data_IF_805091030537
#
_entry.id   IF_805091030537
#
_cell.length_a   1.000
_cell.length_b   1.000
_cell.length_c   1.000
_cell.angle_alpha   90.00
_cell.angle_beta   90.00
_cell.angle_gamma   90.00
#
_symmetry.space_group_name_H-M   'P 1'
#
loop_
_entity.id
_entity.type
_entity.pdbx_description
1 polymer ?
#
# COMPACT_ATOMS: atom_id res chain seq x y z
N UNK A 1 56.72 -38.42 -5.72
CA UNK A 1 55.83 -38.24 -4.21
C UNK A 1 55.67 -36.75 -4.06
N UNK A 2 57.33 -35.81 -3.71
CA UNK A 2 57.00 -34.69 -3.84
C UNK A 2 56.03 -33.78 -4.32
N UNK A 3 56.15 -34.35 -5.65
CA UNK A 3 55.12 -33.08 -6.70
C UNK A 3 53.70 -33.16 -6.69
N UNK A 4 53.48 -34.65 -5.81
CA UNK A 4 51.81 -34.72 -6.07
C UNK A 4 51.21 -34.70 -4.66
N UNK A 5 52.34 -34.85 -3.81
CA UNK A 5 51.87 -34.13 -2.39
C UNK A 5 51.30 -32.46 -2.51
N UNK A 6 52.34 -31.78 -3.17
CA UNK A 6 52.39 -30.21 -3.61
C UNK A 6 51.11 -30.20 -4.84
N UNK A 7 50.73 -30.84 -5.49
CA UNK A 7 49.68 -31.08 -6.44
C UNK A 7 47.88 -30.76 -5.65
N UNK A 8 48.19 -31.82 -4.41
CA UNK A 8 46.81 -32.15 -3.48
C UNK A 8 46.61 -31.21 -2.81
N UNK A 9 47.73 -30.50 -2.48
CA UNK A 9 47.74 -29.21 -1.53
C UNK A 9 46.94 -27.97 -1.68
N UNK A 10 47.62 -27.65 -3.35
CA UNK A 10 47.22 -26.30 -4.33
C UNK A 10 45.45 -26.59 -4.54
N UNK A 11 45.43 -27.91 -4.82
CA UNK A 11 43.89 -28.84 -5.09
C UNK A 11 42.92 -27.92 -3.68
N UNK A 12 43.29 -28.45 -2.47
CA UNK A 12 42.55 -27.99 -1.25
C UNK A 12 42.59 -26.55 -1.00
N UNK A 13 43.25 -25.98 -1.52
CA UNK A 13 43.21 -24.27 -0.87
C UNK A 13 42.58 -23.78 -2.25
N UNK A 14 42.12 -24.05 -3.59
CA UNK A 14 40.91 -23.77 -4.34
C UNK A 14 39.78 -24.24 -4.03
N UNK A 15 39.75 -25.63 -3.04
CA UNK A 15 38.26 -26.07 -3.03
C UNK A 15 37.28 -25.54 -1.85
N UNK A 16 37.96 -24.30 -0.72
CA UNK A 16 37.16 -23.81 -0.28
C UNK A 16 36.68 -22.61 -0.65
N UNK A 17 36.75 -22.23 -2.09
CA UNK A 17 36.30 -21.01 -2.75
C UNK A 17 34.66 -20.72 -3.27
N UNK A 18 34.27 -22.36 -3.12
CA UNK A 18 32.89 -22.68 -3.77
C UNK A 18 31.98 -22.38 -2.49
N UNK A 19 31.45 -20.98 -2.01
CA UNK A 19 30.77 -20.39 -1.61
C UNK A 19 29.38 -20.32 -2.21
N UNK A 20 28.18 -21.20 -2.30
CA UNK A 20 26.95 -20.91 -3.31
C UNK A 20 26.56 -19.63 -2.73
N UNK A 21 26.22 -18.29 -3.52
CA UNK A 21 25.78 -17.48 -3.10
C UNK A 21 24.21 -17.86 -3.21
N UNK A 22 23.68 -17.46 -2.14
CA UNK A 22 22.40 -17.73 -2.17
C UNK A 22 21.47 -16.88 -2.40
N UNK A 23 21.05 -16.89 -3.81
CA UNK A 23 20.51 -15.58 -4.63
C UNK A 23 19.05 -15.51 -4.20
N UNK A 24 18.94 -14.28 -3.46
CA UNK A 24 17.63 -14.36 -2.05
C UNK A 24 16.63 -13.26 -3.00
N UNK A 25 15.29 -13.39 -2.81
CA UNK A 25 14.35 -12.39 -3.16
C UNK A 25 14.17 -11.25 -2.00
N UNK A 26 15.18 -10.23 -2.62
CA UNK A 26 14.74 -8.86 -0.98
C UNK A 26 13.87 -8.15 -1.98
N UNK A 27 13.23 -7.58 -3.26
CA UNK A 27 12.17 -6.99 -3.68
C UNK A 27 11.37 -7.33 -5.08
N UNK A 28 10.17 -7.44 -4.90
CA UNK A 28 9.58 -8.17 -5.98
C UNK A 28 8.00 -6.95 -6.20
N UNK A 29 7.97 -7.46 -7.07
CA UNK A 29 6.48 -6.22 -7.99
C UNK A 29 5.95 -7.65 -8.68
N UNK A 30 4.52 -6.74 -8.59
CA UNK A 30 3.35 -7.75 -9.55
C UNK A 30 3.28 -7.33 -10.61
N UNK A 31 2.93 -7.26 -11.92
CA UNK A 31 2.22 -6.88 -13.28
C UNK A 31 1.62 -8.04 -13.55
N UNK A 32 0.76 -7.58 -14.69
CA UNK A 32 0.08 -8.46 -15.27
C UNK A 32 1.32 -9.72 -15.78
N UNK A 33 0.07 -10.77 -16.05
CA UNK A 33 0.98 -11.69 -16.64
C UNK A 33 -0.02 -11.88 -18.08
N UNK A 34 1.72 -11.37 -19.25
CA UNK A 34 1.22 -11.07 -20.63
C UNK A 34 0.67 -12.65 -21.79
N UNK A 35 1.26 -14.22 -20.83
CA UNK A 35 0.88 -15.31 -21.29
C UNK A 35 -0.79 -15.94 -21.35
N UNK A 36 -0.99 -15.34 -19.97
CA UNK A 36 -2.37 -16.11 -19.73
C UNK A 36 -3.29 -14.93 -19.46
N UNK A 37 -4.77 -15.41 -19.35
CA UNK A 37 -5.74 -14.40 -18.76
C UNK A 37 -6.03 -14.78 -17.41
N UNK A 38 -6.39 -13.33 -17.17
CA UNK A 38 -6.40 -13.08 -15.48
C UNK A 38 -5.70 -14.20 -14.18
N UNK A 39 -4.54 -13.92 -14.55
CA UNK A 39 -2.95 -14.02 -14.19
C UNK A 39 -2.41 -13.25 -13.73
N UNK A 40 -1.79 -13.52 -12.60
CA UNK A 40 -0.50 -11.90 -12.49
C UNK A 40 0.90 -12.90 -12.44
N UNK A 41 1.42 -12.01 -12.77
CA UNK A 41 3.16 -12.77 -12.73
C UNK A 41 3.90 -11.47 -11.60
N UNK A 42 4.71 -12.56 -10.75
CA UNK A 42 5.39 -11.95 -9.78
C UNK A 42 7.03 -11.82 -9.92
N UNK A 43 7.61 -10.65 -10.38
CA UNK A 43 8.56 -10.50 -10.77
C UNK A 43 9.74 -9.87 -9.94
N UNK A 44 11.03 -10.26 -9.27
CA UNK A 44 12.04 -10.19 -8.32
C UNK A 44 12.63 -8.89 -9.11
N UNK A 45 13.00 -7.63 -8.17
CA UNK A 45 13.26 -6.90 -8.99
C UNK A 45 14.68 -5.75 -7.89
N UNK A 46 15.87 -5.37 -8.55
CA UNK A 46 16.62 -4.60 -7.94
C UNK A 46 15.70 -3.26 -7.11
N UNK A 47 16.45 -1.98 -5.93
CA UNK A 47 16.45 -1.06 -6.27
C UNK A 47 15.71 0.14 -7.03
N UNK A 48 16.32 -0.11 -8.51
CA UNK A 48 15.43 0.59 -9.43
C UNK A 48 14.85 0.00 -10.08
N UNK A 49 14.46 -0.97 -9.86
CA UNK A 49 12.90 -1.81 -10.39
C UNK A 49 13.45 -2.37 -11.70
N UNK A 50 14.84 -3.23 -11.64
CA UNK A 50 15.06 -4.03 -12.51
C UNK A 50 15.01 -5.11 -12.44
N UNK A 51 14.59 -6.07 -13.68
CA UNK A 51 14.60 -7.96 -12.79
C UNK A 51 16.24 -8.31 -12.56
N UNK A 52 15.31 -9.18 -11.69
CA UNK A 52 16.76 -9.59 -11.46
C UNK A 52 16.78 -10.84 -11.91
N UNK A 53 17.26 -11.39 -13.44
CA UNK A 53 17.20 -12.43 -14.13
C UNK A 53 18.35 -13.82 -13.73
N UNK A 54 19.46 -13.27 -12.59
CA UNK A 54 19.56 -14.55 -11.73
C UNK A 54 18.87 -15.63 -10.65
N UNK A 55 17.65 -14.91 -10.56
CA UNK A 55 16.84 -15.61 -9.52
C UNK A 55 15.88 -16.39 -10.68
N UNK A 56 16.55 -17.79 -10.38
CA UNK A 56 15.69 -18.73 -10.87
C UNK A 56 15.65 -19.88 -9.11
N UNK A 57 14.43 -20.74 -9.78
CA UNK A 57 14.39 -22.05 -8.66
C UNK A 57 12.59 -21.81 -7.97
N UNK A 58 12.16 -22.66 -7.41
CA UNK A 58 11.33 -22.10 -6.58
C UNK A 58 11.57 -21.51 -5.18
N UNK A 59 10.31 -20.51 -4.73
CA UNK A 59 10.49 -20.20 -3.94
C UNK A 59 9.34 -19.62 -3.06
N UNK A 60 9.35 -20.30 -1.42
CA UNK A 60 7.93 -20.18 -0.99
C UNK A 60 7.54 -18.51 -1.08
N UNK A 61 6.25 -18.05 -1.54
CA UNK A 61 4.95 -16.86 -1.01
C UNK A 61 3.99 -17.26 -0.55
N UNK A 62 3.49 -16.22 0.56
CA UNK A 62 2.24 -16.55 1.05
C UNK A 62 1.46 -15.17 0.43
N UNK A 63 0.24 -15.48 -0.06
CA UNK A 63 -0.58 -14.65 -0.77
C UNK A 63 -1.83 -14.93 -0.42
N UNK A 64 -2.41 -13.78 0.60
CA UNK A 64 -3.77 -13.34 1.20
C UNK A 64 -3.65 -14.31 2.65
N UNK A 65 -2.60 -14.68 2.96
CA UNK A 65 -2.60 -15.57 3.78
C UNK A 65 -2.18 -17.69 3.29
N UNK A 66 -2.31 -17.36 2.12
CA UNK A 66 -2.02 -18.86 1.93
C UNK A 66 -0.56 -18.96 1.08
N UNK A 67 0.37 -20.26 1.26
CA UNK A 67 1.25 -20.35 1.40
C UNK A 67 1.18 -20.90 -0.59
N UNK A 68 2.13 -20.80 -1.25
CA UNK A 68 2.11 -21.05 -2.40
C UNK A 68 3.44 -20.99 -2.71
N UNK A 69 4.40 -21.86 -3.55
CA UNK A 69 5.70 -22.11 -4.15
C UNK A 69 5.10 -21.77 -5.31
N UNK A 70 6.00 -21.09 -5.73
CA UNK A 70 6.34 -20.05 -7.28
C UNK A 70 7.81 -20.89 -7.88
N UNK A 71 7.56 -21.04 -9.30
CA UNK A 71 8.53 -21.57 -10.17
C UNK A 71 9.50 -19.40 -10.50
N UNK A 72 10.01 -19.42 -9.87
CA UNK A 72 10.57 -18.22 -10.89
C UNK A 72 11.95 -18.98 -11.89
N UNK A 73 11.68 -18.27 -13.10
CA UNK A 73 12.87 -18.23 -14.31
C UNK A 73 12.96 -16.80 -14.66
N UNK A 74 14.16 -16.95 -14.79
CA UNK A 74 14.63 -15.43 -15.22
C UNK A 74 13.96 -14.43 -14.42
N UNK A 75 14.20 -14.43 -12.94
CA UNK A 75 14.05 -13.35 -12.43
C UNK A 75 11.81 -13.39 -12.04
N UNK A 76 10.99 -14.15 -13.28
CA UNK A 76 10.10 -13.93 -13.31
C UNK A 76 9.09 -15.38 -12.58
N UNK A 77 7.95 -15.30 -11.99
CA UNK A 77 6.93 -16.36 -11.70
C UNK A 77 5.70 -15.90 -11.81
N UNK A 78 4.70 -17.37 -12.76
CA UNK A 78 3.33 -16.93 -12.94
C UNK A 78 2.58 -17.31 -11.53
N UNK A 79 1.35 -16.19 -10.81
CA UNK A 79 0.66 -17.67 -9.99
C UNK A 79 -0.49 -17.15 -11.29
N UNK A 80 -0.71 -18.67 -11.32
CA UNK A 80 -1.53 -19.07 -11.76
C UNK A 80 -2.70 -19.46 -11.18
N UNK A 81 -3.44 -19.29 -10.30
CA UNK A 81 -4.97 -18.78 -9.41
C UNK A 81 -5.39 -17.57 -10.42
N UNK A 82 -6.59 -18.05 -10.72
CA UNK A 82 -7.31 -16.93 -11.52
C UNK A 82 -7.95 -16.15 -10.58
N UNK A 83 -7.98 -14.58 -10.90
CA UNK A 83 -8.15 -13.82 -10.01
C UNK A 83 -9.79 -13.48 -10.76
N UNK A 84 -10.79 -13.54 -10.22
CA UNK A 84 -12.10 -13.60 -11.23
C UNK A 84 -12.37 -12.17 -10.49
N UNK A 85 -12.44 -11.68 -9.44
CA UNK A 85 -12.85 -10.09 -9.34
C UNK A 85 -11.67 -9.48 -8.56
N UNK A 86 -11.75 -8.18 -9.04
CA UNK A 86 -10.96 -6.87 -8.16
C UNK A 86 -10.77 -7.29 -6.80
N UNK A 87 -9.56 -7.22 -6.45
CA UNK A 87 -9.58 -7.58 -4.95
C UNK A 87 -8.41 -7.07 -4.37
N UNK A 88 -7.42 -6.89 -3.36
CA UNK A 88 -6.42 -6.98 -2.23
C UNK A 88 -5.89 -7.91 -2.43
N UNK A 89 -4.65 -7.31 -2.89
CA UNK A 89 -3.57 -9.16 -2.91
C UNK A 89 -2.59 -8.97 -2.15
N UNK A 90 -2.62 -8.64 -0.65
CA UNK A 90 -1.56 -9.16 0.06
C UNK A 90 -0.34 -10.25 0.04
N UNK A 91 1.50 -9.58 -0.35
CA UNK A 91 2.26 -10.98 -0.86
C UNK A 91 3.14 -10.79 0.00
N UNK A 92 3.63 -11.76 0.09
CA UNK A 92 4.78 -11.77 1.83
C UNK A 92 5.94 -13.03 0.89
N UNK A 93 7.04 -12.86 1.30
CA UNK A 93 8.20 -14.16 0.94
C UNK A 93 9.00 -13.87 1.88
N UNK A 94 9.14 -14.38 2.87
CA UNK A 94 10.27 -14.82 3.96
C UNK A 94 11.30 -15.91 3.28
N UNK A 95 12.54 -15.13 3.87
CA UNK A 95 13.93 -16.07 3.68
C UNK A 95 14.98 -15.77 4.71
N UNK A 96 16.10 -16.24 4.19
CA UNK A 96 17.04 -15.77 5.71
C UNK A 96 17.47 -14.82 6.07
N UNK A 97 17.44 -13.74 4.82
CA UNK A 97 17.56 -12.65 4.91
C UNK A 97 16.48 -11.32 5.55
N UNK A 98 14.79 -11.90 5.55
CA UNK A 98 14.12 -11.40 6.43
C UNK A 98 13.08 -11.39 5.47
N UNK A 99 11.39 -10.48 5.66
CA UNK A 99 10.58 -11.14 5.54
C UNK A 99 10.02 -9.81 4.85
N UNK A 100 9.79 -9.71 3.62
CA UNK A 100 9.26 -9.10 2.63
C UNK A 100 8.49 -8.77 2.28
N UNK A 101 7.46 -7.66 2.19
CA UNK A 101 6.22 -7.46 1.54
C UNK A 101 5.38 -6.66 1.30
N UNK A 102 4.20 -6.91 0.20
CA UNK A 102 4.18 -5.29 -0.79
C UNK A 102 1.96 -5.89 -0.75
N UNK A 103 1.69 -5.01 -1.01
CA UNK A 103 0.06 -4.95 -0.98
C UNK A 103 -0.61 -4.51 -2.12
N UNK A 104 -0.93 -4.92 -2.82
CA UNK A 104 -1.26 -4.14 -4.26
C UNK A 104 -3.47 -4.19 -4.49
N UNK A 105 -3.63 -3.59 -5.13
CA UNK A 105 -5.09 -3.84 -5.61
C UNK A 105 -4.86 -4.13 -6.92
N UNK A 106 -5.26 -5.45 -7.20
CA UNK A 106 -5.26 -6.27 -8.42
C UNK A 106 -6.93 -5.44 -9.13
N UNK A 107 -6.89 -4.64 -10.08
CA UNK A 107 -8.06 -3.76 -10.97
C UNK A 107 -7.99 -4.95 -11.83
N UNK A 108 -9.38 -4.96 -11.87
CA UNK A 108 -10.12 -6.66 -13.25
C UNK A 108 -10.60 -5.62 -14.25
N UNK A 109 -10.65 -5.84 -15.60
CA UNK A 109 -11.18 -4.88 -16.51
C UNK A 109 -11.18 -6.00 -18.06
N UNK A 110 -12.41 -6.65 -17.66
CA UNK A 110 -12.47 -7.82 -18.95
C UNK A 110 -11.43 -8.90 -18.11
N UNK A 111 -11.16 -9.18 -19.32
CA UNK A 111 -9.77 -10.48 -19.24
C UNK A 111 -8.21 -10.21 -18.85
N UNK A 112 -7.97 -8.65 -18.77
CA UNK A 112 -6.65 -7.93 -17.93
C UNK A 112 -6.96 -7.62 -16.40
N UNK A 113 -5.82 -7.90 -16.01
CA UNK A 113 -5.62 -7.53 -14.33
C UNK A 113 -4.37 -6.81 -14.18
N UNK A 114 -4.49 -5.52 -14.32
CA UNK A 114 -4.11 -3.77 -13.63
C UNK A 114 -3.57 -4.04 -12.82
N UNK A 115 -2.33 -4.46 -11.97
CA UNK A 115 -1.80 -4.56 -10.47
C UNK A 115 -1.66 -2.95 -9.80
N UNK A 116 -2.43 -2.46 -9.09
CA UNK A 116 -1.82 -1.23 -8.47
C UNK A 116 -1.34 -1.30 -7.38
N UNK A 117 -0.24 -0.89 -7.09
CA UNK A 117 1.02 -0.87 -5.60
C UNK A 117 0.12 0.30 -4.42
N UNK A 118 0.13 -0.48 -3.54
CA UNK A 118 -0.96 0.38 -2.12
C UNK A 118 0.54 0.53 -1.35
N UNK A 119 0.65 1.83 -1.14
CA UNK A 119 1.67 2.24 -0.29
C UNK A 119 0.66 1.57 1.09
N UNK A 120 1.07 1.31 2.24
CA UNK A 120 0.86 0.73 3.46
C UNK A 120 0.99 2.16 4.73
N UNK A 121 1.34 3.27 4.07
CA UNK A 121 1.78 4.40 4.62
C UNK A 121 -0.35 5.00 4.34
N UNK A 122 -1.17 4.58 3.36
CA UNK A 122 -2.45 5.23 2.77
C UNK A 122 -3.35 4.27 4.22
N UNK A 123 -3.31 3.33 4.54
CA UNK A 123 -3.73 2.46 5.18
C UNK A 123 -3.60 2.96 6.89
N UNK A 124 -2.36 3.58 7.18
CA UNK A 124 -2.66 4.43 8.55
C UNK A 124 -3.19 5.48 8.75
N UNK A 125 -2.43 6.44 6.60
CA UNK A 125 -3.08 7.63 6.99
C UNK A 125 -4.65 8.16 7.09
N UNK A 126 -5.37 7.11 6.59
CA UNK A 126 -6.71 7.52 5.60
C UNK A 126 -7.41 7.78 7.46
N UNK A 127 -7.28 6.54 8.28
CA UNK A 127 -7.75 6.84 9.48
C UNK A 127 -7.69 7.95 10.60
N UNK A 128 -6.04 8.22 9.99
CA UNK A 128 -5.27 9.23 11.11
C UNK A 128 -6.18 10.85 10.94
N UNK A 129 -6.32 10.53 10.07
CA UNK A 129 -7.21 11.96 8.87
C UNK A 129 -8.54 12.24 9.14
N UNK A 130 -9.21 10.76 9.42
CA UNK A 130 -10.52 10.80 9.37
C UNK A 130 -10.88 11.39 11.18
N UNK A 131 -10.02 10.90 11.71
CA UNK A 131 -10.07 11.57 13.56
C UNK A 131 -9.57 12.30 13.35
N UNK A 132 -8.47 13.06 13.02
CA UNK A 132 -7.77 14.29 13.01
C UNK A 132 -9.36 15.23 12.33
N UNK A 133 -9.82 15.27 11.34
CA UNK A 133 -11.12 15.77 11.11
C UNK A 133 -11.99 15.95 11.90
N UNK A 134 -12.05 14.75 12.53
CA UNK A 134 -12.95 15.15 13.42
C UNK A 134 -12.72 15.54 14.35
N UNK A 135 -11.98 15.47 15.08
CA UNK A 135 -11.20 16.33 16.20
C UNK A 135 -11.24 18.47 16.09
N UNK A 136 -11.34 18.24 14.80
CA UNK A 136 -11.01 19.94 14.74
C UNK A 136 -12.13 20.01 14.53
N UNK A 137 -13.45 19.05 13.81
CA UNK A 137 -15.09 19.39 14.03
C UNK A 137 -15.68 19.25 15.08
N UNK A 138 -14.89 19.14 16.57
CA UNK A 138 -15.64 19.52 17.84
C UNK A 138 -15.09 21.02 17.86
N UNK A 139 -13.68 21.35 17.62
CA UNK A 139 -13.52 22.57 18.20
C UNK A 139 -13.87 23.94 17.25
N UNK A 140 -13.96 23.41 16.19
CA UNK A 140 -14.94 24.21 15.46
C UNK A 140 -16.47 24.44 15.96
N UNK A 141 -16.99 23.37 16.57
CA UNK A 141 -18.31 23.78 17.06
C UNK A 141 -18.55 24.17 18.14
N UNK A 142 -17.16 24.24 19.06
CA UNK A 142 -17.22 25.14 20.73
C UNK A 142 -16.78 26.59 20.40
N UNK A 143 -16.32 26.88 19.13
CA UNK A 143 -16.13 28.44 18.90
C UNK A 143 -17.10 28.98 18.24
N UNK A 144 -17.97 28.51 17.38
CA UNK A 144 -18.81 28.48 16.73
C UNK A 144 -20.16 28.92 17.72
N UNK A 145 -20.41 28.23 19.01
CA UNK A 145 -21.12 28.41 19.84
C UNK A 145 -20.58 29.40 20.65
N UNK A 146 -19.80 29.90 20.92
CA UNK A 146 -18.87 30.94 21.77
C UNK A 146 -19.49 32.37 20.80
N UNK A 147 -19.23 32.52 19.84
CA UNK A 147 -19.35 33.67 18.80
C UNK A 147 -20.56 33.91 18.68
N UNK A 148 -21.53 32.80 18.51
CA UNK A 148 -23.26 32.46 18.51
C UNK A 148 -23.63 33.40 19.72
N UNK A 149 -22.90 33.12 21.09
CA UNK A 149 -23.06 33.43 22.83
C UNK A 149 -22.76 35.32 22.30
N UNK A 150 -22.14 35.48 21.81
CA UNK A 150 -21.55 36.97 21.98
C UNK A 150 -22.07 37.33 20.97
N UNK A 151 -22.37 37.24 19.66
CA UNK A 151 -23.18 37.58 18.57
C UNK A 151 -24.38 38.03 19.47
N UNK A 152 -25.47 36.96 20.52
CA UNK A 152 -26.72 37.35 20.52
C UNK A 152 -26.45 38.45 21.66
N UNK A 153 -25.63 37.84 22.64
CA UNK A 153 -25.71 38.81 23.67
C UNK A 153 -25.67 40.71 23.18
N UNK A 154 -24.60 40.61 22.09
CA UNK A 154 -24.07 41.90 21.66
C UNK A 154 -25.43 42.89 20.80
N UNK A 155 -26.32 41.53 20.28
CA UNK A 155 -27.58 42.04 20.16
C UNK A 155 -28.62 42.74 20.84
N UNK A 156 -28.68 41.67 21.93
CA UNK A 156 -29.70 42.17 23.01
C UNK A 156 -29.59 43.09 23.74
N UNK A 157 -27.51 43.53 24.18
CA UNK A 157 -27.03 45.00 24.74
C UNK A 157 -27.86 46.01 24.00
N UNK A 158 -28.35 45.83 22.47
CA UNK A 158 -28.38 47.18 21.53
C UNK A 158 -30.11 47.22 21.63
N UNK A 159 -30.35 46.26 22.37
CA UNK A 159 -32.09 46.74 22.33
C UNK A 159 -32.96 45.48 21.58
N UNK A 160 -32.24 44.81 21.21
CA UNK A 160 -32.76 44.29 20.42
C UNK A 160 -33.12 42.21 21.01
N UNK A 161 -34.62 42.13 21.09
CA UNK A 161 -34.47 41.02 22.22
C UNK A 161 -34.53 40.05 20.92
N UNK A 162 -34.39 38.30 21.65
CA UNK A 162 -33.91 37.69 21.05
C UNK A 162 -35.27 37.14 19.90
N UNK A 163 -36.49 37.26 19.97
CA UNK A 163 -37.66 36.71 19.70
C UNK A 163 -37.98 38.07 18.46
N UNK A 164 -37.54 39.31 18.53
CA UNK A 164 -37.15 40.12 17.69
C UNK A 164 -35.83 39.93 16.33
N UNK A 165 -35.17 39.39 17.21
CA UNK A 165 -33.90 39.06 16.46
C UNK A 165 -33.88 38.25 15.47
N UNK A 166 -34.66 37.48 15.51
CA UNK A 166 -35.35 35.93 14.82
C UNK A 166 -36.38 36.04 14.12
N UNK A 167 -37.26 37.63 14.18
CA UNK A 167 -38.61 38.00 13.17
C UNK A 167 -37.75 38.83 12.26
N UNK A 168 -36.68 39.49 12.43
CA UNK A 168 -35.81 40.45 11.58
C UNK A 168 -34.72 39.71 10.37
N UNK A 169 -34.66 38.49 11.11
CA UNK A 169 -33.94 37.65 9.83
C UNK A 169 -34.89 37.48 9.20
N UNK A 170 -36.24 36.63 9.72
CA UNK A 170 -36.80 36.06 8.46
C UNK A 170 -37.53 36.76 7.69
N UNK A 171 -38.55 38.34 8.29
CA UNK A 171 -38.35 39.32 7.26
C UNK A 171 -36.94 40.05 6.31
N UNK A 172 -36.08 39.65 6.77
CA UNK A 172 -35.19 40.36 5.70
C UNK A 172 -35.05 39.18 4.40
N UNK A 173 -34.85 38.05 4.99
CA UNK A 173 -34.64 36.67 4.35
C UNK A 173 -36.32 36.84 3.34
N UNK A 174 -37.39 36.99 4.14
CA UNK A 174 -38.27 37.04 3.25
C UNK A 174 -38.67 38.23 2.11
N UNK A 175 -37.91 39.69 2.44
CA UNK A 175 -37.77 40.47 1.21
C UNK A 175 -36.86 40.17 0.35
N UNK A 176 -35.53 39.84 0.66
CA UNK A 176 -35.06 39.37 -0.36
C UNK A 176 -35.46 38.22 -1.26
N UNK A 177 -36.12 37.63 -0.75
CA UNK A 177 -36.42 36.19 -1.86
C UNK A 177 -37.83 36.38 -2.77
N UNK A 178 -38.84 38.01 -2.31
CA UNK A 178 -39.81 38.14 -2.79
C UNK A 178 -39.85 39.45 -3.69
N UNK A 179 -38.95 40.28 -3.49
CA UNK A 179 -38.48 41.60 -4.22
C UNK A 179 -37.01 41.13 -5.21
#
# INVERSE_FOLDING_TARGET
MRKTLFSVMLFMLFAGLAMADTVNIKRFVIKENPFAQKEIAIVATDTLNQVQENISGKYTFTLNGFENELTFQNGTAFYRHKVEKSAFMFIKHKNESGSYSTLYYIYKHGDKLSPLRISWMWLVAIPLIIVFIGYLFKRFIVIAAIVLIIFLYFNYSKGLSIPTFFESIFDGLKHSIIG
#
